data_IF_416682265507
#
_entry.id   IF_416682265507
#
_cell.length_a   1.000
_cell.length_b   1.000
_cell.length_c   1.000
_cell.angle_alpha   90.00
_cell.angle_beta   90.00
_cell.angle_gamma   90.00
#
_symmetry.space_group_name_H-M   'P 1'
#
loop_
_entity.id
_entity.type
_entity.pdbx_description
1 polymer ?
#
# COMPACT_ATOMS: atom_id res chain seq x y z
N UNK A 1 -14.46 -20.38 20.33
CA UNK A 1 -14.29 -20.21 19.31
C UNK A 1 -13.94 -18.58 19.10
N UNK A 2 -13.15 -18.28 18.03
CA UNK A 2 -13.00 -16.56 17.83
C UNK A 2 -13.49 -16.68 16.66
N UNK A 3 -14.80 -15.36 16.48
CA UNK A 3 -15.12 -14.91 15.46
C UNK A 3 -14.95 -13.84 15.01
N UNK A 4 -14.61 -13.29 13.59
CA UNK A 4 -14.48 -12.56 12.65
C UNK A 4 -15.55 -12.08 11.42
N UNK A 5 -15.43 -10.31 11.96
CA UNK A 5 -16.50 -10.06 11.10
C UNK A 5 -15.63 -9.42 10.22
N UNK A 6 -15.45 -8.99 8.87
CA UNK A 6 -14.82 -8.14 7.96
C UNK A 6 -16.09 -7.17 6.92
N UNK A 7 -15.55 -6.18 6.97
CA UNK A 7 -16.66 -5.45 6.06
C UNK A 7 -15.30 -4.66 5.16
N UNK A 8 -16.04 -4.68 3.84
CA UNK A 8 -15.56 -4.65 2.47
C UNK A 8 -16.55 -3.43 1.71
N UNK A 9 -15.77 -2.72 1.41
CA UNK A 9 -16.30 -1.72 1.12
C UNK A 9 -15.12 -1.33 -0.65
N UNK A 10 -15.97 -1.11 -1.83
CA UNK A 10 -15.48 -0.67 -3.11
C UNK A 10 -15.92 0.33 -3.62
N UNK A 11 -15.11 1.80 -3.64
CA UNK A 11 -15.73 3.08 -4.14
C UNK A 11 -15.45 2.73 -5.58
N UNK A 12 -16.44 3.33 -5.78
CA UNK A 12 -16.87 3.30 -7.50
C UNK A 12 -15.79 4.73 -8.53
N UNK A 13 -14.32 4.03 -8.48
CA UNK A 13 -13.15 4.87 -9.34
C UNK A 13 -12.75 4.90 -10.36
N UNK A 14 -13.34 3.63 -11.04
CA UNK A 14 -12.87 3.17 -12.54
C UNK A 14 -11.43 2.19 -12.14
N UNK A 15 -10.78 2.12 -13.23
CA UNK A 15 -9.32 1.80 -13.12
C UNK A 15 -8.34 1.40 -11.76
N UNK A 16 -7.99 1.19 -11.60
CA UNK A 16 -6.89 1.22 -10.17
C UNK A 16 -7.51 1.07 -8.98
N UNK A 17 -8.39 1.44 -8.85
CA UNK A 17 -9.57 0.73 -7.82
C UNK A 17 -9.22 1.69 -6.81
N UNK A 18 -10.08 1.75 -5.86
CA UNK A 18 -9.89 2.39 -4.83
C UNK A 18 -11.02 1.43 -3.51
N UNK A 19 -10.63 0.77 -2.33
CA UNK A 19 -10.83 -0.38 -1.63
C UNK A 19 -10.41 -0.03 0.07
N UNK A 20 -11.59 -0.20 1.16
CA UNK A 20 -11.29 -0.32 2.21
C UNK A 20 -11.71 -1.57 2.39
N UNK A 21 -11.39 -2.03 3.50
CA UNK A 21 -11.59 -3.16 4.72
C UNK A 21 -11.32 -3.21 5.95
N UNK A 22 -12.07 -3.27 6.87
CA UNK A 22 -12.05 -3.59 8.06
C UNK A 22 -12.62 -4.76 8.78
N UNK A 23 -11.77 -5.10 9.50
CA UNK A 23 -11.73 -6.30 9.87
C UNK A 23 -11.60 -6.22 11.33
N UNK A 24 -13.15 -7.17 11.91
CA UNK A 24 -13.41 -6.77 13.57
C UNK A 24 -12.55 -8.50 13.85
N UNK A 25 -12.87 -8.11 15.19
CA UNK A 25 -12.09 -9.47 15.90
C UNK A 25 -12.71 -9.78 17.30
N UNK A 26 -13.33 -10.67 17.53
CA UNK A 26 -14.28 -11.08 19.14
C UNK A 26 -13.10 -10.29 20.48
N UNK A 27 -12.25 -9.46 19.83
CA UNK A 27 -11.26 -8.99 21.34
C UNK A 27 -11.73 -7.56 21.16
N UNK A 28 -12.77 -6.88 20.25
CA UNK A 28 -13.09 -6.08 20.27
C UNK A 28 -11.93 -4.85 19.27
N UNK A 29 -10.62 -5.76 19.32
CA UNK A 29 -9.77 -5.45 18.10
C UNK A 29 -9.73 -5.09 16.65
N UNK A 30 -9.69 -3.88 15.95
CA UNK A 30 -10.07 -3.67 14.62
C UNK A 30 -8.25 -3.52 14.09
N UNK A 31 -8.70 -4.01 12.45
CA UNK A 31 -7.75 -3.57 11.57
C UNK A 31 -8.28 -2.75 10.44
N UNK A 32 -7.75 -1.80 10.14
CA UNK A 32 -8.62 -1.20 8.75
C UNK A 32 -7.50 -0.56 8.08
N UNK A 33 -7.55 -1.22 6.69
CA UNK A 33 -6.77 -1.02 5.69
C UNK A 33 -7.82 -0.23 4.23
N UNK A 34 -6.79 0.07 3.67
CA UNK A 34 -7.18 1.14 2.54
C UNK A 34 -5.86 0.36 1.58
N UNK A 35 -6.64 -0.27 0.12
CA UNK A 35 -5.96 -0.37 -0.78
C UNK A 35 -6.13 0.65 -2.34
N UNK A 36 -5.07 1.11 -2.42
CA UNK A 36 -4.77 1.85 -3.52
C UNK A 36 -6.08 3.22 -3.92
N UNK A 37 -6.23 4.36 -4.34
CA UNK A 37 -6.78 5.18 -4.65
C UNK A 37 -6.85 5.98 -5.47
N UNK A 38 -6.28 5.61 -6.34
CA UNK A 38 -6.34 6.13 -7.86
C UNK A 38 -6.99 6.07 -8.71
N UNK A 39 -7.43 6.92 -9.93
CA UNK A 39 -8.60 6.23 -11.01
C UNK A 39 -9.81 7.66 -10.69
N UNK A 40 -10.60 7.78 -11.74
CA UNK A 40 -11.62 8.70 -12.13
C UNK A 40 -10.75 10.16 -12.33
N UNK A 41 -11.81 10.48 -12.63
CA UNK A 41 -11.22 12.16 -12.87
C UNK A 41 -11.42 12.98 -11.44
N UNK A 42 -10.56 14.19 -11.16
CA UNK A 42 -10.22 14.65 -10.02
C UNK A 42 -12.02 15.06 -9.12
N UNK A 43 -12.77 15.09 -9.88
CA UNK A 43 -14.24 16.06 -8.93
C UNK A 43 -14.65 14.88 -8.87
N UNK A 44 -14.70 13.66 -9.41
CA UNK A 44 -15.72 12.52 -8.53
C UNK A 44 -14.88 11.94 -7.93
N UNK A 45 -13.71 11.58 -7.99
CA UNK A 45 -12.52 11.32 -6.64
C UNK A 45 -12.52 12.17 -5.34
N UNK A 46 -12.38 13.50 -5.64
CA UNK A 46 -12.98 13.93 -4.43
C UNK A 46 -13.92 14.04 -3.72
N UNK A 47 -14.95 13.40 -4.46
CA UNK A 47 -16.59 13.68 -3.18
C UNK A 47 -16.38 12.33 -2.75
N UNK A 48 -15.75 11.01 -3.18
CA UNK A 48 -15.47 9.80 -2.93
C UNK A 48 -14.96 9.14 -1.43
N UNK A 49 -13.49 10.39 -1.87
CA UNK A 49 -12.67 10.49 -0.98
C UNK A 49 -13.10 11.36 0.31
N UNK A 50 -14.10 12.68 -0.06
CA UNK A 50 -14.66 13.14 0.90
C UNK A 50 -15.35 12.21 1.73
N UNK A 51 -16.44 11.91 1.27
CA UNK A 51 -17.21 10.53 1.93
C UNK A 51 -16.58 9.83 2.78
N UNK A 52 -15.41 8.96 2.56
CA UNK A 52 -14.43 7.74 2.90
C UNK A 52 -14.02 8.71 4.18
N UNK A 53 -13.29 10.09 4.03
CA UNK A 53 -12.51 10.78 5.07
C UNK A 53 -13.74 10.85 6.01
N UNK A 54 -15.29 11.56 5.99
CA UNK A 54 -16.10 11.57 7.07
C UNK A 54 -16.41 10.59 8.22
N UNK A 55 -16.20 9.27 7.45
CA UNK A 55 -16.30 8.01 7.90
C UNK A 55 -15.26 8.00 9.57
N UNK A 56 -14.54 9.05 9.45
CA UNK A 56 -13.25 8.85 10.56
C UNK A 56 -12.89 8.19 11.41
N UNK A 57 -12.16 6.85 11.13
CA UNK A 57 -11.06 6.38 11.82
C UNK A 57 -9.47 6.40 11.31
N UNK A 58 -8.40 6.31 12.29
CA UNK A 58 -7.37 6.31 11.84
C UNK A 58 -7.41 4.49 11.28
N UNK A 59 -6.43 4.52 9.95
CA UNK A 59 -6.43 3.44 9.22
C UNK A 59 -5.30 2.93 9.40
N UNK A 60 -5.31 1.56 9.61
CA UNK A 60 -3.94 1.15 10.04
C UNK A 60 -3.27 1.16 9.10
N UNK A 61 -3.15 0.38 8.05
CA UNK A 61 -2.57 0.15 7.04
C UNK A 61 -2.89 1.30 5.19
N UNK A 62 -2.20 1.38 4.94
CA UNK A 62 -2.48 1.98 3.45
C UNK A 62 -1.33 0.91 2.28
N UNK A 63 -2.84 0.17 1.73
CA UNK A 63 -1.55 -0.82 0.75
C UNK A 63 -1.12 -0.40 -1.03
N UNK A 64 -0.57 -0.04 -1.51
CA UNK A 64 0.01 0.55 -2.69
C UNK A 64 0.14 -0.51 -3.67
N UNK A 65 -0.97 -1.37 -4.53
CA UNK A 65 -0.53 -2.10 -5.31
C UNK A 65 0.40 -1.85 -6.42
N UNK A 66 0.35 -1.09 -7.00
CA UNK A 66 1.55 -0.65 -8.41
C UNK A 66 1.44 0.96 -8.13
N UNK A 67 2.49 1.47 -8.74
CA UNK A 67 2.29 3.08 -8.73
C UNK A 67 1.89 3.96 -10.25
N UNK A 68 0.83 3.12 -11.23
CA UNK A 68 0.21 3.90 -12.24
C UNK A 68 -0.54 5.09 -11.11
N UNK A 69 -0.70 6.23 -12.23
CA UNK A 69 -1.92 7.58 -11.58
C UNK A 69 -3.27 6.88 -11.14
N UNK A 70 -3.62 5.85 -11.76
CA UNK A 70 -4.75 5.08 -11.43
C UNK A 70 -5.06 4.27 -10.54
N UNK A 71 -3.82 4.17 -9.96
CA UNK A 71 -3.43 4.03 -8.74
C UNK A 71 -3.44 5.01 -7.21
N UNK A 72 -2.56 5.90 -7.23
CA UNK A 72 -2.19 6.66 -6.12
C UNK A 72 -2.31 7.89 -6.31
N UNK A 73 -3.10 8.75 -7.44
CA UNK A 73 -3.39 10.26 -7.62
C UNK A 73 -4.53 10.18 -6.66
N UNK A 74 -5.26 9.27 -6.07
CA UNK A 74 -6.02 10.07 -4.52
C UNK A 74 -4.99 9.79 -3.21
N UNK A 75 -4.00 9.79 -3.35
CA UNK A 75 -3.27 9.75 -2.26
C UNK A 75 -3.09 11.18 -1.63
N UNK A 76 -2.89 12.22 -2.13
CA UNK A 76 -2.79 13.82 -1.79
C UNK A 76 -4.35 14.60 -1.46
N UNK A 77 -5.51 13.61 -1.81
CA UNK A 77 -6.57 13.76 -1.38
C UNK A 77 -6.18 13.30 -0.09
N UNK A 78 -6.62 11.88 -0.27
CA UNK A 78 -6.91 11.38 0.75
C UNK A 78 -5.70 12.22 2.21
N UNK A 79 -4.95 12.18 1.97
CA UNK A 79 -3.65 13.18 3.31
C UNK A 79 -4.47 14.45 3.16
N UNK A 80 -4.74 15.01 2.06
CA UNK A 80 -5.35 16.27 2.73
C UNK A 80 -6.63 16.67 3.43
N UNK A 81 -7.47 15.61 3.17
CA UNK A 81 -9.00 15.13 3.76
C UNK A 81 -8.18 14.53 4.82
N UNK A 82 -7.40 14.54 5.93
CA UNK A 82 -7.62 14.48 7.16
C UNK A 82 -7.03 13.27 7.52
N UNK A 83 -7.01 12.10 6.39
CA UNK A 83 -6.68 10.63 6.57
C UNK A 83 -5.50 10.74 6.68
N UNK A 84 -5.26 9.81 7.92
CA UNK A 84 -3.74 9.09 8.27
C UNK A 84 -3.56 7.84 8.25
N UNK A 85 -2.09 6.95 8.44
CA UNK A 85 -1.95 5.69 7.90
C UNK A 85 -0.99 5.34 9.09
N UNK A 86 -1.19 4.33 9.86
CA UNK A 86 -0.46 4.14 10.67
C UNK A 86 0.84 2.81 10.12
N UNK A 87 0.33 2.60 8.81
CA UNK A 87 1.76 2.25 7.86
C UNK A 87 1.36 2.20 6.42
N UNK A 88 2.34 2.27 5.61
CA UNK A 88 2.51 2.27 4.24
C UNK A 88 3.33 1.13 3.68
N UNK A 89 2.24 0.46 2.61
CA UNK A 89 3.16 -0.91 2.33
C UNK A 89 3.31 -0.61 0.76
N UNK A 90 4.46 -0.83 0.24
CA UNK A 90 4.60 -0.44 -1.07
C UNK A 90 5.38 -1.20 -1.55
N UNK A 91 5.12 -1.68 -3.14
CA UNK A 91 6.01 -2.74 -3.49
C UNK A 91 6.98 -3.13 -3.68
N UNK A 92 7.75 -3.85 -3.24
CA UNK A 92 9.61 -4.25 -3.22
C UNK A 92 9.81 -3.82 -4.85
N UNK A 93 9.92 -2.72 -4.81
CA UNK A 93 10.88 -2.25 -6.21
C UNK A 93 12.11 -1.99 -5.76
N UNK A 94 13.44 -1.69 -6.52
CA UNK A 94 14.22 -1.37 -6.18
C UNK A 94 14.54 -0.26 -7.15
N UNK A 95 14.71 1.11 -6.14
CA UNK A 95 14.44 2.35 -6.57
C UNK A 95 14.86 3.25 -8.14
N UNK A 96 16.08 1.70 -8.55
CA UNK A 96 16.72 2.14 -9.74
C UNK A 96 16.05 1.38 -11.11
N UNK A 97 15.08 0.29 -10.46
CA UNK A 97 14.39 -0.62 -11.67
C UNK A 97 12.85 0.25 -11.48
N UNK A 98 12.24 0.50 -10.83
CA UNK A 98 11.19 1.52 -10.65
C UNK A 98 11.77 2.79 -11.56
N UNK A 99 12.49 3.40 -11.20
CA UNK A 99 12.90 4.43 -12.04
C UNK A 99 13.23 4.26 -13.34
N UNK A 100 14.03 3.24 -13.84
CA UNK A 100 14.31 2.94 -14.89
C UNK A 100 12.50 2.35 -15.81
N UNK A 101 11.82 1.50 -15.44
CA UNK A 101 10.70 1.01 -15.80
C UNK A 101 9.71 2.45 -15.97
N UNK A 102 9.66 3.52 -14.99
CA UNK A 102 9.09 4.76 -15.44
C UNK A 102 9.68 5.27 -16.52
N UNK A 103 10.87 5.66 -16.81
CA UNK A 103 11.32 5.90 -17.93
C UNK A 103 11.10 5.39 -19.26
N UNK A 104 11.13 3.87 -19.07
CA UNK A 104 10.58 3.13 -20.11
C UNK A 104 8.88 3.13 -20.59
N UNK A 105 8.79 3.46 -19.77
CA UNK A 105 6.65 3.57 -19.85
C UNK A 105 6.82 5.43 -20.67
N UNK A 106 7.40 6.10 -19.67
CA UNK A 106 7.65 7.46 -20.25
C UNK A 106 7.61 7.62 -22.16
N UNK A 107 8.89 6.59 -22.56
CA UNK A 107 9.75 6.58 -23.64
C UNK A 107 8.93 6.32 -24.58
N UNK A 108 7.50 5.20 -24.18
CA UNK A 108 6.91 4.72 -24.93
C UNK A 108 5.19 5.11 -25.22
N UNK A 109 4.78 5.77 -24.21
CA UNK A 109 3.66 6.52 -23.90
C UNK A 109 3.75 7.95 -24.00
N UNK A 110 3.10 8.55 -24.70
CA UNK A 110 2.98 10.02 -25.69
C UNK A 110 2.83 11.31 -24.04
N UNK A 111 3.63 10.57 -22.97
CA UNK A 111 3.28 11.21 -21.87
C UNK A 111 4.13 12.77 -21.70
N UNK A 112 3.20 14.03 -20.81
CA UNK A 112 4.21 15.31 -21.34
C UNK A 112 4.97 15.45 -19.42
N UNK A 113 5.93 15.78 -19.65
CA UNK A 113 6.86 16.39 -18.34
C UNK A 113 6.75 16.67 -17.32
N UNK A 114 5.81 17.39 -17.28
CA UNK A 114 4.68 17.85 -16.15
C UNK A 114 4.39 16.56 -15.07
N UNK A 115 3.54 15.55 -15.65
CA UNK A 115 3.00 14.21 -15.43
C UNK A 115 4.15 13.28 -14.54
N UNK A 116 5.19 13.47 -15.49
CA UNK A 116 6.41 12.51 -14.85
C UNK A 116 7.07 13.29 -13.62
N UNK A 117 6.86 14.65 -13.77
CA UNK A 117 7.40 15.63 -12.48
C UNK A 117 6.78 14.66 -11.32
N UNK A 118 5.77 14.93 -11.29
CA UNK A 118 4.42 14.39 -10.26
C UNK A 118 4.33 13.18 -10.01
N UNK A 119 4.45 12.13 -11.04
CA UNK A 119 4.84 10.70 -10.72
C UNK A 119 6.13 10.51 -9.78
N UNK A 120 6.89 10.93 -10.51
CA UNK A 120 8.54 11.03 -9.23
C UNK A 120 8.51 11.76 -8.36
N UNK A 121 7.60 12.67 -8.07
CA UNK A 121 7.90 13.50 -6.35
C UNK A 121 6.88 12.74 -5.83
N UNK A 122 5.53 12.56 -6.31
CA UNK A 122 4.55 11.50 -5.31
C UNK A 122 4.95 9.80 -4.60
N UNK A 123 6.00 9.51 -5.61
CA UNK A 123 6.72 8.31 -5.87
C UNK A 123 7.72 8.37 -4.41
N UNK A 124 8.17 10.04 -4.41
CA UNK A 124 9.55 10.11 -3.77
C UNK A 124 8.79 10.89 -2.20
N UNK A 125 8.05 10.86 -2.18
CA UNK A 125 6.85 11.02 -1.34
C UNK A 125 6.66 10.07 -0.10
N UNK A 126 5.73 8.63 -1.38
CA UNK A 126 5.69 7.64 -0.42
C UNK A 126 6.50 7.07 -0.19
N UNK A 127 7.57 6.69 -0.56
CA UNK A 127 8.99 6.14 -0.04
C UNK A 127 9.56 6.78 1.05
N UNK A 128 9.61 8.07 0.93
CA UNK A 128 9.70 9.29 2.20
C UNK A 128 9.30 9.06 3.58
N UNK A 129 8.10 8.29 3.35
CA UNK A 129 7.12 8.59 4.82
C UNK A 129 6.24 9.15 4.90
N UNK A 130 6.29 10.15 4.21
CA UNK A 130 4.93 11.36 4.44
C UNK A 130 3.64 11.13 4.28
N UNK A 131 3.26 10.15 4.32
CA UNK A 131 2.12 8.85 4.18
C UNK A 131 1.84 8.38 5.65
N UNK A 132 2.80 8.20 6.38
CA UNK A 132 2.73 7.00 7.44
C UNK A 132 3.93 6.11 7.30
N UNK A 133 4.61 5.66 8.49
CA UNK A 133 6.18 5.02 8.24
C UNK A 133 5.79 3.84 7.04
N UNK A 134 6.82 3.82 6.33
CA UNK A 134 6.94 2.68 4.70
C UNK A 134 7.45 1.41 5.69
N UNK A 135 6.65 0.45 4.80
CA UNK A 135 6.98 -0.95 4.84
C UNK A 135 6.82 -1.51 3.56
N UNK A 136 8.03 -2.08 3.00
CA UNK A 136 8.47 -2.66 1.26
C UNK A 136 7.72 -4.11 1.41
N UNK A 137 7.06 -4.62 0.81
CA UNK A 137 6.55 -5.87 0.50
C UNK A 137 7.49 -6.38 -0.17
N UNK A 138 8.26 -7.08 0.13
CA UNK A 138 9.80 -8.03 -0.87
C UNK A 138 9.62 -9.69 -0.38
N UNK A 139 10.14 -10.25 -1.75
CA UNK A 139 10.28 -11.68 -1.73
C UNK A 139 11.75 -11.71 -0.67
N UNK A 140 11.16 -12.54 0.84
CA UNK A 140 12.15 -13.04 1.23
C UNK A 140 13.13 -14.02 0.14
N UNK A 141 14.31 -14.32 0.43
CA UNK A 141 14.70 -15.09 -1.29
C UNK A 141 13.73 -16.48 -0.51
N UNK A 142 14.01 -17.07 -1.79
CA UNK A 142 14.01 -18.86 -2.00
C UNK A 142 12.50 -18.74 -2.46
N UNK A 143 11.78 -18.78 -2.87
CA UNK A 143 9.99 -19.82 -3.23
C UNK A 143 10.82 -21.12 -3.94
N UNK A 144 10.48 -22.22 -2.75
CA UNK A 144 10.60 -23.25 -3.07
C UNK A 144 9.99 -23.18 -4.34
N UNK A 145 10.39 -23.60 -5.62
CA UNK A 145 10.04 -24.32 -6.09
C UNK A 145 8.68 -25.00 -5.88
N UNK A 146 7.69 -24.55 -6.75
CA UNK A 146 6.05 -24.93 -7.22
C UNK A 146 5.79 -26.02 -7.43
N UNK A 147 6.54 -27.09 -7.03
CA UNK A 147 6.47 -28.41 -7.46
C UNK A 147 5.72 -29.82 -6.44
N UNK A 148 5.71 -28.71 -4.94
CA UNK A 148 4.70 -29.73 -4.18
C UNK A 148 3.29 -29.61 -3.32
N UNK A 149 2.16 -29.82 -4.23
CA UNK A 149 1.37 -29.88 -3.59
C UNK A 149 0.63 -29.87 -1.79
N UNK A 150 -0.15 -29.08 -1.58
CA UNK A 150 -0.48 -29.46 0.14
C UNK A 150 -0.22 -28.81 1.02
N UNK A 151 -0.58 -27.95 1.59
CA UNK A 151 -0.95 -27.62 3.35
C UNK A 151 -1.28 -25.67 3.45
N UNK A 152 -2.53 -24.99 2.63
CA UNK A 152 -2.81 -24.28 3.41
C UNK A 152 -3.29 -23.42 4.97
N UNK A 153 -1.92 -23.46 5.53
CA UNK A 153 -2.44 -22.79 6.32
C UNK A 153 -2.16 -21.48 6.72
N UNK A 154 -3.30 -20.48 7.26
CA UNK A 154 -3.83 -19.12 7.56
C UNK A 154 -2.35 -18.37 8.57
N UNK A 155 -1.81 -19.59 9.36
CA UNK A 155 -0.42 -19.11 9.96
C UNK A 155 0.48 -18.46 9.16
N UNK A 156 1.42 -18.84 8.25
CA UNK A 156 2.52 -18.65 7.67
C UNK A 156 2.31 -17.27 7.24
N UNK A 157 1.44 -16.50 7.03
CA UNK A 157 1.12 -15.64 6.32
C UNK A 157 1.40 -14.08 7.65
N UNK A 158 0.98 -14.61 8.46
CA UNK A 158 1.30 -13.49 10.11
C UNK A 158 2.82 -13.86 10.39
N UNK A 159 3.97 -14.40 9.96
CA UNK A 159 5.11 -14.60 10.95
C UNK A 159 5.79 -13.72 10.06
N UNK A 160 5.86 -13.33 8.67
CA UNK A 160 7.06 -12.59 8.18
C UNK A 160 6.91 -11.18 8.56
N UNK A 161 5.65 -10.37 9.27
CA UNK A 161 5.90 -8.87 9.55
C UNK A 161 6.26 -8.77 10.95
N UNK A 162 6.48 -9.98 11.82
CA UNK A 162 6.06 -9.12 13.30
C UNK A 162 7.24 -9.20 14.06
N UNK A 163 8.57 -10.20 13.41
CA UNK A 163 9.82 -9.86 14.06
C UNK A 163 11.12 -9.37 13.81
N UNK A 164 11.37 -8.10 13.70
CA UNK A 164 13.00 -7.69 14.04
C UNK A 164 12.29 -6.25 14.58
N UNK A 165 12.43 -5.91 15.89
CA UNK A 165 12.73 -5.07 16.66
C UNK A 165 13.70 -5.67 17.69
N UNK A 166 15.28 -5.49 18.06
CA UNK A 166 16.03 -5.23 18.45
C UNK A 166 17.40 -6.23 17.65
N UNK A 167 18.83 -4.80 18.33
CA UNK A 167 20.01 -5.05 17.26
C UNK A 167 20.93 -6.21 18.04
N UNK A 168 21.34 -6.70 17.77
CA UNK A 168 22.03 -7.43 17.88
C UNK A 168 23.41 -7.23 17.68
N UNK A 169 24.40 -6.54 18.43
CA UNK A 169 25.70 -6.73 17.82
C UNK A 169 26.82 -7.70 18.22
N UNK A 170 27.48 -8.67 16.87
CA UNK A 170 28.34 -9.49 17.44
C UNK A 170 29.69 -8.56 17.70
N UNK A 171 30.33 -8.88 18.43
CA UNK A 171 31.89 -8.88 18.16
C UNK A 171 32.46 -9.88 18.11
N UNK A 172 33.39 -9.54 17.00
CA UNK A 172 34.28 -10.66 16.87
C UNK A 172 35.65 -10.65 17.67
N UNK A 173 35.84 -12.02 18.74
CA UNK A 173 36.46 -12.42 18.69
C UNK A 173 36.58 -13.57 18.87
N UNK A 174 37.75 -14.68 18.01
CA UNK A 174 39.03 -14.76 18.64
C UNK A 174 39.90 -15.12 16.74
#
# INVERSE_FOLDING_TARGET
>A
MAFFQVDRSQYPIGQGGFHSTVVHTSANRRLSMVVDCGGADAEHRGVLISAFAERHSPHDILAISHFDDDHINGIEELHGAGVRFNSVFLPHVEVKDYLLWMTLRFSVEDRNSYELSRLVQLGGRLYGGDFGPVVLVGSTGSTPSDDSRRGDSADDILVCCFRNNLPMTCNLSS
#
